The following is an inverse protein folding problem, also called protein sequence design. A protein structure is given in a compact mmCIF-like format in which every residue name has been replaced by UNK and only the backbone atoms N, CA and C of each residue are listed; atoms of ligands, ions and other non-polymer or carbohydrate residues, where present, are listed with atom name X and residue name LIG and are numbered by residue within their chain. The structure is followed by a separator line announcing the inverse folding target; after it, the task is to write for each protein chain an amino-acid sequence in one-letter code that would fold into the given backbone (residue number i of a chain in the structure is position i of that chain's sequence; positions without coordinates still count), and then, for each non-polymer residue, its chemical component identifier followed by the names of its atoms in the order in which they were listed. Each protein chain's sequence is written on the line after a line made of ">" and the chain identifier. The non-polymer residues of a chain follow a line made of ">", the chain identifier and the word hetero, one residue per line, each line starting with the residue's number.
data_IF_450817051821
#
_entry.id   IF_450817051821
#
_cell.length_a   1.000
_cell.length_b   1.000
_cell.length_c   1.000
_cell.angle_alpha   90.00
_cell.angle_beta   90.00
_cell.angle_gamma   90.00
#
_symmetry.space_group_name_H-M   'P 1'
#
loop_
_entity.id
_entity.type
_entity.pdbx_description
1 polymer ?
#
# COMPACT_ATOMS: atom_id res chain seq x y z
N UNK A 1 -10.85 -23.07 -13.96
CA UNK A 1 -10.12 -21.82 -14.89
C UNK A 1 -10.18 -20.94 -13.80
N UNK A 2 -10.84 -20.72 -12.71
CA UNK A 2 -10.33 -19.88 -11.60
C UNK A 2 -8.91 -20.13 -11.09
N UNK A 3 -8.75 -21.39 -10.64
CA UNK A 3 -7.91 -22.00 -9.58
C UNK A 3 -6.54 -21.55 -10.39
N UNK A 4 -6.48 -22.25 -11.01
CA UNK A 4 -4.64 -22.19 -11.97
C UNK A 4 -4.95 -20.52 -12.35
N UNK A 5 -5.68 -19.73 -12.81
CA UNK A 5 -4.98 -18.44 -13.38
C UNK A 5 -4.66 -17.92 -12.14
N UNK A 6 -5.57 -17.87 -10.66
CA UNK A 6 -4.96 -17.30 -9.20
C UNK A 6 -3.71 -17.77 -9.08
N UNK A 7 -3.23 -19.57 -9.21
CA UNK A 7 -2.12 -19.74 -8.89
C UNK A 7 -1.08 -19.23 -9.70
N UNK A 8 -1.38 -19.11 -11.08
CA UNK A 8 -0.25 -18.13 -12.16
C UNK A 8 0.17 -16.82 -11.70
N UNK A 9 -0.80 -15.64 -11.13
CA UNK A 9 -0.78 -14.15 -10.49
C UNK A 9 -0.12 -14.90 -9.57
N UNK A 10 -0.08 -15.41 -8.29
CA UNK A 10 0.97 -15.64 -7.49
C UNK A 10 2.07 -16.13 -7.48
N UNK A 11 2.53 -17.02 -8.22
CA UNK A 11 3.84 -17.59 -9.14
C UNK A 11 4.52 -16.22 -9.69
N UNK A 12 3.99 -15.72 -10.64
CA UNK A 12 4.30 -14.65 -11.10
C UNK A 12 4.44 -13.45 -10.02
N UNK A 13 4.08 -12.82 -8.77
CA UNK A 13 4.00 -12.06 -8.60
C UNK A 13 5.20 -12.37 -7.09
N UNK A 14 5.71 -13.72 -6.64
CA UNK A 14 6.32 -14.08 -6.04
C UNK A 14 7.89 -14.52 -7.01
N UNK A 15 7.78 -14.32 -8.03
CA UNK A 15 8.88 -14.77 -9.08
C UNK A 15 9.61 -12.96 -9.36
N UNK A 16 8.39 -11.70 -9.33
CA UNK A 16 8.76 -10.74 -8.83
C UNK A 16 9.36 -10.23 -8.16
N UNK A 17 8.84 -10.49 -6.85
CA UNK A 17 9.56 -10.26 -4.89
C UNK A 17 11.05 -10.74 -5.38
N UNK A 18 10.75 -12.06 -5.77
CA UNK A 18 12.49 -12.43 -5.97
C UNK A 18 13.76 -11.36 -6.75
N UNK A 19 13.09 -10.97 -7.30
CA UNK A 19 13.84 -9.99 -8.48
C UNK A 19 14.13 -8.66 -7.76
N UNK A 20 12.67 -8.14 -6.72
CA UNK A 20 13.09 -6.79 -6.78
C UNK A 20 14.10 -6.41 -5.72
N UNK A 21 14.43 -5.18 -5.34
CA UNK A 21 15.56 -4.84 -4.18
C UNK A 21 15.16 -5.31 -3.02
N UNK A 22 14.06 -5.46 -2.88
CA UNK A 22 13.65 -5.98 -1.14
C UNK A 22 14.08 -7.60 -0.93
N UNK A 23 14.56 -8.24 -2.03
CA UNK A 23 14.59 -9.28 -1.57
C UNK A 23 16.35 -10.02 -1.15
N UNK A 24 16.97 -8.63 -0.96
CA UNK A 24 18.25 -9.17 -0.20
C UNK A 24 17.72 -8.04 1.06
N UNK A 25 17.19 -7.56 1.87
CA UNK A 25 16.63 -6.97 2.87
C UNK A 25 16.39 -7.93 3.72
N UNK A 26 15.99 -9.07 3.63
CA UNK A 26 15.68 -10.34 4.98
C UNK A 26 16.56 -10.54 5.48
N UNK A 27 18.15 -10.32 5.30
CA UNK A 27 19.21 -10.41 5.64
C UNK A 27 19.66 -9.36 7.12
N UNK A 28 18.11 -9.24 7.80
CA UNK A 28 18.31 -8.67 9.30
C UNK A 28 19.52 -8.65 9.98
N UNK A 29 20.53 -9.48 9.80
CA UNK A 29 21.62 -9.26 10.51
C UNK A 29 22.83 -8.40 9.68
N UNK A 30 22.63 -7.75 8.56
CA UNK A 30 23.66 -7.07 8.07
C UNK A 30 23.29 -5.35 8.26
N UNK A 31 24.52 -4.85 8.47
CA UNK A 31 24.73 -2.94 8.51
C UNK A 31 23.08 -2.36 7.58
N UNK A 32 22.21 -1.97 8.14
CA UNK A 32 20.78 -1.43 7.45
C UNK A 32 21.19 -0.85 6.33
N UNK A 33 21.11 -1.59 5.28
CA UNK A 33 21.21 -0.52 3.97
C UNK A 33 19.99 -0.57 3.04
N UNK A 34 19.40 0.62 3.11
CA UNK A 34 17.99 1.01 2.43
C UNK A 34 18.69 1.31 0.93
N UNK A 35 19.65 0.95 0.74
CA UNK A 35 20.19 1.72 -0.73
C UNK A 35 19.23 1.39 -1.68
N UNK A 36 19.39 0.17 -1.67
CA UNK A 36 18.26 -0.49 -2.83
C UNK A 36 16.76 0.23 -3.19
N UNK A 37 16.53 0.44 -2.14
CA UNK A 37 14.89 1.49 -2.29
C UNK A 37 15.10 3.04 -2.59
N UNK A 38 16.34 3.38 -3.16
CA UNK A 38 16.86 4.67 -3.38
C UNK A 38 15.92 4.71 -4.50
N UNK A 39 15.74 4.28 -5.69
CA UNK A 39 14.98 4.23 -6.83
C UNK A 39 13.14 3.89 -6.47
N UNK A 40 12.68 3.81 -5.24
CA UNK A 40 11.75 3.29 -5.05
C UNK A 40 10.84 3.89 -4.51
N UNK A 41 9.19 4.20 -4.68
CA UNK A 41 8.40 5.14 -3.66
C UNK A 41 8.65 5.01 -1.73
N UNK A 42 9.10 3.55 -1.31
CA UNK A 42 9.63 3.22 -0.50
C UNK A 42 10.50 3.68 0.54
N UNK A 43 11.33 4.27 -0.31
CA UNK A 43 12.31 5.02 0.34
C UNK A 43 12.00 6.75 1.07
N UNK A 44 11.36 7.76 0.06
CA UNK A 44 10.54 8.58 0.36
C UNK A 44 9.46 8.28 1.59
N UNK A 45 8.76 7.40 1.17
CA UNK A 45 7.72 6.78 2.15
C UNK A 45 8.28 6.84 3.48
N UNK A 46 9.60 5.58 3.87
CA UNK A 46 10.54 5.75 5.01
C UNK A 46 10.86 6.71 5.68
N UNK A 47 11.09 7.71 4.75
CA UNK A 47 11.69 9.04 5.06
C UNK A 47 11.01 10.06 5.80
N UNK A 48 9.90 10.10 5.53
CA UNK A 48 8.75 10.61 5.47
C UNK A 48 7.98 9.85 6.75
N UNK A 49 7.66 8.75 7.08
CA UNK A 49 7.36 8.42 8.14
C UNK A 49 8.42 8.33 9.42
N UNK A 50 9.22 8.44 9.58
CA UNK A 50 10.44 8.44 10.33
C UNK A 50 10.86 10.16 10.87
N UNK A 51 10.37 11.04 9.73
CA UNK A 51 10.85 12.50 9.81
C UNK A 51 10.18 12.91 11.69
N UNK A 52 10.55 13.84 12.08
CA UNK A 52 9.82 14.54 13.46
C UNK A 52 9.97 13.11 14.36
N UNK A 53 9.90 11.72 14.25
CA UNK A 53 9.63 10.86 15.22
C UNK A 53 10.73 10.69 15.78
N UNK A 54 11.09 10.52 17.26
CA UNK A 54 11.85 10.34 18.27
C UNK A 54 11.77 8.50 18.05
N UNK A 55 12.49 7.97 18.40
CA UNK A 55 12.88 6.27 19.05
C UNK A 55 12.01 6.05 20.15
N UNK A 56 12.07 7.02 21.05
CA UNK A 56 11.17 6.99 21.94
C UNK A 56 9.71 7.45 21.78
N UNK A 57 9.30 7.58 20.91
CA UNK A 57 7.83 7.48 20.49
C UNK A 57 7.59 6.75 19.21
N UNK A 58 8.17 6.15 18.93
CA UNK A 58 8.11 4.97 17.70
C UNK A 58 6.56 4.72 17.66
N UNK A 59 6.44 3.89 18.89
CA UNK A 59 5.16 3.14 18.94
C UNK A 59 4.10 4.68 18.22
N UNK A 60 3.90 5.56 17.91
CA UNK A 60 3.58 6.93 17.37
C UNK A 60 3.04 6.73 16.06
N UNK A 61 4.45 5.81 15.71
CA UNK A 61 4.64 6.16 14.03
C UNK A 61 3.82 5.90 12.54
N UNK A 62 2.43 4.74 13.43
CA UNK A 62 1.83 5.24 12.06
C UNK A 62 0.19 5.50 13.10
N UNK A 63 -0.02 6.33 13.61
CA UNK A 63 -0.90 6.44 14.28
C UNK A 63 -1.58 7.28 13.26
N UNK A 64 -1.68 7.70 12.57
CA UNK A 64 -1.87 8.89 11.44
C UNK A 64 -2.35 8.58 10.15
N UNK A 65 -1.46 7.15 9.92
CA UNK A 65 -1.14 6.32 8.47
C UNK A 65 -2.35 4.78 8.41
N UNK A 66 -2.61 4.98 7.19
CA UNK A 66 -3.11 3.61 6.86
C UNK A 66 -3.10 3.48 5.26
N UNK A 67 -2.55 2.53 4.64
CA UNK A 67 -2.25 1.95 3.36
C UNK A 67 -3.64 1.39 2.90
N UNK A 68 -4.40 1.25 1.76
CA UNK A 68 -5.01 0.47 0.99
C UNK A 68 -4.74 0.09 -0.53
N UNK A 69 -4.02 -1.17 -0.10
CA UNK A 69 -2.85 -1.81 -1.16
C UNK A 69 -3.86 -2.71 -2.14
N UNK A 70 -3.84 -2.52 -3.19
CA UNK A 70 -4.78 -3.29 -4.42
C UNK A 70 -4.02 -4.15 -5.24
N UNK A 71 -2.31 -4.17 -4.97
CA UNK A 71 -1.69 -5.07 -5.24
C UNK A 71 -1.59 -6.48 -4.38
N UNK A 72 -1.40 -7.62 -4.83
CA UNK A 72 -1.15 -8.79 -4.27
C UNK A 72 -0.10 -9.03 -3.77
N UNK A 73 1.30 -8.43 -4.18
CA UNK A 73 3.14 -8.28 -3.62
C UNK A 73 3.17 -7.96 -2.13
N UNK A 74 3.83 -8.35 -1.61
CA UNK A 74 4.13 -7.92 0.09
C UNK A 74 5.15 -6.83 0.07
N UNK A 75 5.29 -5.81 -0.93
CA UNK A 75 6.70 -5.30 -0.67
C UNK A 75 6.56 -4.02 0.56
N UNK A 76 5.53 -3.77 0.75
CA UNK A 76 5.28 -2.69 1.99
C UNK A 76 5.61 -3.68 3.89
N UNK A 77 5.05 -4.19 3.83
CA UNK A 77 5.37 -5.38 4.86
C UNK A 77 6.77 -5.95 4.95
N UNK A 78 7.54 -5.61 3.89
CA UNK A 78 8.99 -6.22 3.95
C UNK A 78 9.73 -5.06 3.99
N UNK A 79 9.29 -3.82 3.56
CA UNK A 79 10.12 -2.72 3.21
C UNK A 79 10.53 -1.91 4.67
N UNK A 80 8.87 -1.59 5.91
CA UNK A 80 8.71 -0.89 6.53
C UNK A 80 9.78 -1.95 7.71
N UNK A 81 9.76 -2.84 7.96
CA UNK A 81 10.56 -3.16 8.95
C UNK A 81 12.24 -2.85 9.34
N UNK A 82 12.58 -3.19 8.06
CA UNK A 82 13.78 -2.43 7.71
C UNK A 82 13.72 -1.06 7.68
N UNK A 83 13.17 -0.45 6.81
CA UNK A 83 12.95 0.78 7.32
C UNK A 83 13.01 1.95 9.11
N UNK A 84 12.45 0.75 10.13
CA UNK A 84 12.55 1.03 10.86
C UNK A 84 13.51 0.85 11.63
N UNK A 85 14.10 -0.47 11.39
CA UNK A 85 15.80 -0.76 11.52
C UNK A 85 16.62 0.12 11.30
N UNK A 86 16.95 0.96 9.89
CA UNK A 86 17.80 1.68 9.27
C UNK A 86 17.43 3.28 10.15
N UNK A 87 15.92 3.90 10.89
CA UNK A 87 16.09 4.58 10.99
C UNK A 87 16.34 4.83 12.77
N UNK A 88 15.87 3.54 13.09
CA UNK A 88 15.81 3.88 15.16
C UNK A 88 17.18 2.68 15.55
N UNK A 89 17.69 1.56 14.71
CA UNK A 89 18.61 0.65 15.05
C UNK A 89 18.16 0.00 16.18
N UNK A 90 16.66 -0.57 16.14
CA UNK A 90 16.13 -1.56 16.46
C UNK A 90 16.47 -3.10 15.87
N UNK A 91 16.43 -3.76 17.06
CA UNK A 91 16.41 -5.07 16.48
C UNK A 91 15.35 -5.71 15.67
N UNK A 92 15.51 -7.27 15.36
CA UNK A 92 14.40 -7.64 14.57
C UNK A 92 13.69 -7.43 14.90
N UNK A 93 13.45 -8.54 16.21
CA UNK A 93 12.04 -8.66 16.47
C UNK A 93 11.16 -7.60 17.12
N UNK A 94 11.78 -6.30 17.57
CA UNK A 94 10.97 -5.33 17.90
C UNK A 94 10.70 -4.49 16.87
N UNK A 95 11.69 -4.67 15.72
CA UNK A 95 10.85 -3.95 14.51
C UNK A 95 10.08 -4.09 13.88
N UNK A 96 9.95 -5.92 13.67
CA UNK A 96 8.99 -6.61 13.36
C UNK A 96 7.43 -6.05 14.15
N UNK A 97 7.76 -6.31 15.26
CA UNK A 97 6.52 -5.90 16.13
C UNK A 97 5.88 -4.47 15.28
N UNK A 98 6.95 -3.70 15.81
CA UNK A 98 6.35 -2.29 15.64
C UNK A 98 5.54 -2.05 14.03
N UNK A 99 6.38 -2.46 13.51
CA UNK A 99 6.01 -2.60 11.99
C UNK A 99 4.64 -3.38 11.89
N UNK A 100 4.39 -4.21 12.46
CA UNK A 100 2.82 -5.14 12.68
C UNK A 100 1.19 -3.78 12.92
N UNK A 101 2.36 -2.73 14.00
CA UNK A 101 0.81 -1.99 13.70
C UNK A 101 0.70 -0.91 12.99
N UNK A 102 1.25 -1.19 11.69
CA UNK A 102 1.36 -0.25 10.36
C UNK A 102 0.22 -0.82 10.01
N UNK A 103 -1.69 -0.78 9.44
CA UNK A 103 -2.74 -1.31 9.65
C UNK A 103 -2.46 -0.90 7.77
N UNK A 104 -2.57 -2.24 7.18
CA UNK A 104 -2.52 -2.34 5.85
C UNK A 104 -3.79 -3.82 5.00
N UNK A 105 -4.73 -2.98 4.22
CA UNK A 105 -5.55 -3.45 3.58
C UNK A 105 -5.14 -4.01 2.40
N UNK A 106 -5.72 -5.49 2.30
CA UNK A 106 -5.55 -5.74 0.36
C UNK A 106 -7.06 -6.20 0.10
N UNK A 107 -7.64 -5.76 -1.06
CA UNK A 107 -8.85 -5.83 -1.26
C UNK A 107 -9.28 -6.58 -2.30
N UNK A 108 -8.53 -7.41 -2.40
CA UNK A 108 -8.38 -8.44 -3.27
C UNK A 108 -7.53 -9.59 -2.63
N UNK A 109 -7.01 -9.50 -1.25
CA UNK A 109 -6.32 -10.57 -0.93
C UNK A 109 -4.82 -9.89 -1.08
N UNK A 110 -3.58 -10.89 -0.60
CA UNK A 110 -2.38 -10.92 -1.21
C UNK A 110 -1.83 -12.33 -0.77
N UNK A 111 -0.58 -12.50 -0.87
CA UNK A 111 0.30 -13.92 -1.04
C UNK A 111 0.56 -14.52 0.03
N UNK A 112 -0.10 -13.97 1.39
CA UNK A 112 -0.42 -13.94 2.75
C UNK A 112 0.90 -13.60 3.82
N UNK A 113 0.83 -13.50 4.74
CA UNK A 113 2.34 -13.21 5.72
C UNK A 113 3.42 -13.80 5.15
N UNK A 114 4.22 -13.07 5.27
CA UNK A 114 6.05 -13.19 5.09
C UNK A 114 6.13 -13.83 6.00
N UNK A 115 6.94 -14.86 5.89
CA UNK A 115 8.05 -15.95 7.13
C UNK A 115 9.43 -15.22 7.06
N UNK A 116 9.81 -14.30 7.93
CA UNK A 116 10.40 -13.59 8.16
C UNK A 116 11.46 -14.55 8.68
N UNK A 117 11.24 -15.51 10.01
CA UNK A 117 11.62 -16.50 10.69
C UNK A 117 11.97 -17.66 9.88
N UNK A 118 11.93 -17.72 8.92
CA UNK A 118 11.97 -19.42 8.53
C UNK A 118 11.69 -20.49 9.31
N UNK A 119 10.75 -20.48 9.88
CA UNK A 119 9.99 -21.29 10.22
C UNK A 119 8.56 -22.05 9.90
N UNK A 120 8.11 -21.65 8.91
CA UNK A 120 7.09 -22.18 8.36
C UNK A 120 5.77 -21.36 8.63
N UNK A 121 5.62 -20.09 9.71
CA UNK A 121 4.40 -19.35 10.24
C UNK A 121 4.34 -18.22 9.11
N UNK A 122 3.82 -18.68 8.09
CA UNK A 122 4.14 -17.86 6.68
C UNK A 122 4.62 -18.56 5.57
N UNK A 123 4.74 -17.57 4.29
CA UNK A 123 5.72 -17.74 2.72
C UNK A 123 6.34 -17.21 2.80
N UNK A 124 7.54 -17.55 2.40
CA UNK A 124 8.89 -16.65 2.02
C UNK A 124 8.87 -15.68 1.20
N UNK A 125 9.39 -14.77 1.12
CA UNK A 125 9.00 -13.25 0.58
C UNK A 125 9.86 -14.28 -0.96
N UNK A 126 9.29 -13.56 -2.24
CA UNK A 126 10.23 -14.27 -3.52
C UNK A 126 9.27 -15.92 -3.83
N UNK A 127 9.29 -16.27 -3.17
CA UNK A 127 8.67 -18.07 -3.28
C UNK A 127 7.29 -18.39 -3.20
N UNK A 128 6.25 -19.24 -3.03
CA UNK A 128 5.23 -19.96 -2.85
C UNK A 128 5.57 -21.47 -2.78
N UNK A 129 5.61 -22.30 -1.61
CA UNK A 129 6.19 -23.26 -1.76
C UNK A 129 4.58 -24.01 -1.92
N UNK A 130 4.69 -25.34 -2.98
CA UNK A 130 3.96 -25.52 -3.36
C UNK A 130 2.47 -26.02 -2.44
N UNK A 131 3.16 -26.80 -1.45
CA UNK A 131 2.25 -26.87 -0.48
C UNK A 131 1.10 -25.94 0.15
N UNK A 132 1.07 -24.79 -0.17
CA UNK A 132 0.57 -23.15 0.11
C UNK A 132 0.04 -22.72 -1.45
N UNK A 133 0.06 -23.62 -2.58
CA UNK A 133 -0.48 -22.80 -3.01
C UNK A 133 -1.86 -23.23 -3.50
N UNK A 134 -2.95 -23.89 -2.89
CA UNK A 134 -4.04 -24.07 -2.59
C UNK A 134 -4.64 -23.59 -1.32
N UNK A 135 -4.10 -22.64 -0.43
CA UNK A 135 -4.28 -21.64 0.14
C UNK A 135 -4.56 -20.20 -0.10
N UNK A 136 -2.88 -20.57 -0.90
CA UNK A 136 -2.90 -19.05 -1.78
C UNK A 136 -4.34 -18.74 -2.63
N UNK A 137 -4.24 -19.72 -3.46
CA UNK A 137 -5.54 -19.36 -4.44
C UNK A 137 -6.76 -19.33 -3.45
N UNK A 138 -6.85 -19.58 -2.34
CA UNK A 138 -8.30 -19.52 -1.72
C UNK A 138 -8.34 -17.66 -1.01
N UNK A 139 -6.88 -17.25 -1.11
CA UNK A 139 -6.81 -15.76 -0.04
C UNK A 139 -6.66 -14.82 -1.38
N UNK A 140 -6.90 -15.19 -2.41
CA UNK A 140 -7.27 -14.00 -3.51
C UNK A 140 -8.63 -13.93 -4.10
N UNK A 141 -8.90 -13.13 -4.44
CA UNK A 141 -9.89 -12.55 -4.73
C UNK A 141 -9.83 -11.92 -6.38
N UNK A 142 -10.29 -12.15 -7.45
CA UNK A 142 -9.93 -11.40 -8.45
C UNK A 142 -11.22 -10.58 -9.14
N UNK A 143 -11.19 -9.61 -9.66
CA UNK A 143 -12.20 -8.68 -10.14
C UNK A 143 -13.43 -9.21 -10.38
N UNK A 144 -13.37 -10.49 -10.94
CA UNK A 144 -14.84 -10.65 -11.67
C UNK A 144 -15.46 -11.09 -10.28
N UNK A 145 -15.41 -11.56 -9.33
CA UNK A 145 -15.90 -12.20 -7.69
C UNK A 145 -16.76 -10.73 -7.19
N UNK A 146 -17.92 -11.08 -7.23
CA UNK A 146 -19.04 -9.96 -6.25
C UNK A 146 -18.07 -9.94 -5.24
N UNK A 147 -17.47 -8.67 -4.97
CA UNK A 147 -17.00 -8.66 -3.20
C UNK A 147 -18.79 -8.25 -2.94
N UNK A 148 -18.58 -9.24 -1.90
CA UNK A 148 -19.84 -8.87 -0.76
C UNK A 148 -19.08 -7.75 -0.05
N UNK A 149 -20.35 -7.22 1.19
CA UNK A 149 -19.70 -6.11 1.62
C UNK A 149 -19.04 -7.00 3.19
N UNK A 150 -17.81 -6.75 3.15
CA UNK A 150 -17.28 -7.30 4.31
C UNK A 150 -16.47 -6.36 5.61
N UNK A 151 -16.65 -7.05 6.49
CA UNK A 151 -15.52 -5.87 7.45
C UNK A 151 -14.59 -5.60 7.00
N UNK A 152 -13.85 -5.43 6.18
CA UNK A 152 -12.32 -5.10 5.74
C UNK A 152 -13.03 -4.13 4.72
N UNK A 153 -14.18 -4.24 4.13
CA UNK A 153 -14.18 -3.27 3.16
C UNK A 153 -14.62 -2.36 3.72
N UNK A 154 -15.88 -2.90 4.66
CA UNK A 154 -16.22 -1.54 5.76
C UNK A 154 -15.04 0.09 6.33
N UNK A 155 -14.36 -1.10 6.99
CA UNK A 155 -13.38 -0.39 7.28
C UNK A 155 -12.38 0.52 6.48
N UNK A 156 -12.05 -0.45 5.42
CA UNK A 156 -11.67 0.36 4.09
C UNK A 156 -12.32 1.89 3.96
N UNK A 157 -13.39 1.47 3.41
CA UNK A 157 -14.71 2.55 3.75
C UNK A 157 -14.46 3.68 4.52
N UNK A 158 -14.58 3.53 5.95
CA UNK A 158 -14.49 4.24 7.01
C UNK A 158 -13.03 4.94 6.95
N UNK A 159 -12.06 4.39 6.52
CA UNK A 159 -10.69 5.53 6.64
C UNK A 159 -10.79 6.30 5.33
N UNK A 160 -11.08 5.77 4.14
CA UNK A 160 -11.22 6.98 2.99
C UNK A 160 -12.64 8.18 3.74
N UNK A 161 -13.58 7.73 4.51
CA UNK A 161 -14.47 8.46 5.07
C UNK A 161 -14.00 9.86 6.04
N UNK A 162 -13.09 9.31 6.86
CA UNK A 162 -11.94 10.12 7.92
C UNK A 162 -11.28 10.54 7.90
N UNK A 163 -10.09 10.03 6.26
CA UNK A 163 -8.92 10.57 5.98
C UNK A 163 -9.41 12.29 5.64
N UNK A 164 -8.41 12.74 6.23
CA UNK A 164 -8.08 14.74 5.99
C UNK A 164 -6.91 14.76 4.29
N UNK A 165 -6.14 13.82 4.07
CA UNK A 165 -5.71 13.42 3.04
C UNK A 165 -5.93 12.06 2.72
N UNK A 166 -5.64 12.31 1.20
CA UNK A 166 -6.24 10.92 0.58
C UNK A 166 -5.03 10.80 -0.77
N UNK A 167 -3.85 10.08 -0.94
CA UNK A 167 -3.04 9.56 -1.74
C UNK A 167 -2.73 8.63 -2.28
N UNK A 168 -2.81 8.63 -3.81
CA UNK A 168 -2.78 7.53 -4.24
C UNK A 168 -1.67 7.51 -5.49
N UNK A 169 -0.83 6.26 -4.92
CA UNK A 169 0.22 5.79 -5.87
C UNK A 169 0.00 4.81 -7.10
N UNK A 170 0.33 5.21 -7.86
CA UNK A 170 0.63 3.83 -9.07
C UNK A 170 -0.79 3.42 -9.12
N UNK A 171 -1.63 4.37 -9.56
CA UNK A 171 -3.06 3.40 -9.14
C UNK A 171 -3.56 3.07 -9.98
N UNK A 172 -4.32 2.32 -10.73
CA UNK A 172 -5.26 2.57 -11.96
C UNK A 172 -6.68 3.04 -11.52
N UNK A 173 -6.83 3.96 -11.53
CA UNK A 173 -8.11 4.81 -11.77
C UNK A 173 -9.17 3.73 -11.80
N UNK A 174 -9.50 2.60 -12.06
CA UNK A 174 -10.80 1.94 -12.92
C UNK A 174 -11.80 2.40 -11.51
N UNK A 175 -13.26 2.14 -12.51
CA UNK A 175 -14.32 2.41 -11.43
C UNK A 175 -14.76 1.90 -10.62
N UNK A 176 -14.36 0.48 -11.01
CA UNK A 176 -14.50 -0.75 -9.81
C UNK A 176 -13.51 -0.69 -8.65
N UNK A 177 -12.57 0.15 -8.53
CA UNK A 177 -11.79 0.01 -7.52
C UNK A 177 -12.18 1.68 -6.88
N UNK A 178 -12.49 2.25 -7.30
CA UNK A 178 -13.03 3.21 -6.81
C UNK A 178 -14.53 2.90 -5.60
N UNK A 179 -14.99 2.12 -6.66
CA UNK A 179 -16.80 1.87 -6.25
C UNK A 179 -16.57 1.16 -4.82
N UNK A 180 -15.26 0.40 -4.82
CA UNK A 180 -14.95 -0.96 -3.46
C UNK A 180 -14.68 -0.15 -2.54
N UNK A 181 -14.27 1.54 -2.66
CA UNK A 181 -13.62 2.13 -1.65
C UNK A 181 -14.35 3.41 -0.95
N UNK A 182 -15.78 3.38 -1.93
CA UNK A 182 -16.35 4.61 -1.95
C UNK A 182 -17.06 4.34 -0.67
N UNK A 183 -16.73 5.56 -0.17
CA UNK A 183 -17.76 5.69 1.49
C UNK A 183 -19.44 5.40 1.62
N UNK A 184 -19.49 5.92 -0.11
CA UNK A 184 -21.31 6.07 -0.03
C UNK A 184 -21.42 7.48 0.71
N UNK A 185 -21.17 7.86 2.22
CA UNK A 185 -21.52 9.15 2.73
C UNK A 185 -20.89 10.12 2.55
N UNK A 186 -19.83 9.93 1.76
CA UNK A 186 -18.74 11.12 1.67
C UNK A 186 -17.64 10.96 2.02
N UNK A 187 -16.89 11.77 1.75
CA UNK A 187 -15.57 11.90 1.91
C UNK A 187 -14.60 13.38 2.74
N UNK A 188 -14.09 13.02 3.81
CA UNK A 188 -14.23 14.03 4.58
C UNK A 188 -13.04 14.81 4.56
N UNK A 189 -12.49 13.95 3.10
CA UNK A 189 -10.40 14.41 2.64
C UNK A 189 -10.59 15.98 2.43
N UNK A 190 -9.99 16.65 2.64
CA UNK A 190 -9.79 18.02 1.96
C UNK A 190 -8.71 18.26 1.01
N UNK A 191 -7.74 17.54 0.18
CA UNK A 191 -6.60 17.04 -0.38
C UNK A 191 -6.72 15.55 -0.82
N UNK A 192 -6.86 15.75 -2.43
CA UNK A 192 -6.45 14.57 -3.01
C UNK A 192 -5.54 14.63 -3.79
N UNK A 193 -4.39 13.69 -3.69
CA UNK A 193 -3.00 13.39 -4.49
C UNK A 193 -2.48 12.59 -5.42
N UNK A 194 -2.31 12.21 -6.24
CA UNK A 194 -2.40 11.30 -7.08
C UNK A 194 -1.54 11.16 -8.44
N UNK A 195 -0.56 10.00 -8.34
CA UNK A 195 0.28 10.21 -9.71
C UNK A 195 -0.73 9.78 -11.01
N UNK A 196 -0.37 10.39 -12.08
CA UNK A 196 -1.02 9.49 -13.03
C UNK A 196 0.13 9.25 -14.73
N UNK A 197 1.17 8.84 -14.28
CA UNK A 197 2.51 8.81 -15.17
C UNK A 197 1.95 8.07 -16.26
N UNK A 198 2.56 8.47 -17.52
CA UNK A 198 1.94 7.72 -19.02
C UNK A 198 0.77 8.10 -18.79
N UNK A 199 -0.14 8.21 -18.42
CA UNK A 199 -1.42 8.41 -19.00
C UNK A 199 -1.33 9.92 -19.91
N UNK A 200 -2.60 9.55 -20.33
CA UNK A 200 -3.19 10.81 -21.90
C UNK A 200 -4.06 11.61 -21.26
N UNK A 201 -3.53 13.35 -21.79
CA UNK A 201 -4.14 13.84 -21.54
C UNK A 201 -6.24 14.14 -21.25
N UNK A 202 -6.92 13.02 -22.14
CA UNK A 202 -8.42 12.77 -22.01
C UNK A 202 -8.19 12.27 -21.50
N UNK A 203 -7.24 10.94 -20.88
CA UNK A 203 -7.78 9.98 -19.57
C UNK A 203 -7.47 10.79 -18.22
N UNK A 204 -6.43 11.29 -18.16
CA UNK A 204 -6.50 12.15 -16.76
C UNK A 204 -7.43 13.15 -16.37
N UNK A 205 -8.11 13.57 -17.91
CA UNK A 205 -9.60 14.80 -17.70
C UNK A 205 -10.40 13.62 -17.26
N UNK A 206 -10.75 12.48 -17.64
CA UNK A 206 -11.69 11.74 -17.32
C UNK A 206 -11.59 10.87 -16.20
N UNK A 207 -9.85 10.53 -14.90
CA UNK A 207 -9.77 10.68 -14.02
C UNK A 207 -10.39 11.42 -12.83
N UNK A 208 -9.98 12.57 -13.33
CA UNK A 208 -10.31 14.12 -12.58
C UNK A 208 -11.83 13.86 -12.03
N UNK A 209 -12.27 13.50 -13.47
CA UNK A 209 -14.20 13.46 -13.32
C UNK A 209 -14.55 12.76 -12.66
N UNK A 210 -13.94 11.53 -12.66
CA UNK A 210 -14.21 10.11 -11.71
C UNK A 210 -14.16 10.63 -10.42
N UNK A 211 -12.96 11.44 -9.89
CA UNK A 211 -12.91 11.47 -8.62
C UNK A 211 -13.33 12.81 -7.89
N UNK A 212 -13.57 13.60 -8.61
CA UNK A 212 -14.44 14.70 -8.67
C UNK A 212 -15.64 14.29 -7.74
N UNK A 213 -16.27 12.68 -8.60
CA UNK A 213 -17.43 12.23 -8.52
C UNK A 213 -17.58 11.21 -7.09
N UNK A 214 -16.33 11.17 -6.71
CA UNK A 214 -16.52 10.06 -5.60
C UNK A 214 -15.85 11.27 -4.50
N UNK A 215 -15.62 12.33 -4.79
CA UNK A 215 -15.23 13.04 -3.69
C UNK A 215 -16.36 13.80 -3.28
N UNK A 216 -17.72 13.96 -4.17
CA UNK A 216 -18.92 14.87 -3.74
C UNK A 216 -20.06 13.39 -3.19
N UNK A 217 -20.20 13.80 -1.69
CA UNK A 217 -21.30 13.09 -1.64
C UNK A 217 -22.55 14.02 -1.85
N UNK A 218 -23.75 13.63 -2.08
CA UNK A 218 -25.10 14.29 -2.44
C UNK A 218 -25.10 15.65 -1.28
N UNK A 219 -25.17 17.16 -1.83
CA UNK A 219 -26.07 17.96 -1.12
C UNK A 219 -24.75 18.58 -0.05
N UNK A 220 -23.42 18.30 -0.51
CA UNK A 220 -22.63 19.32 0.34
C UNK A 220 -21.79 20.41 -1.11
N UNK A 221 -21.04 21.79 -0.72
CA UNK A 221 -21.13 22.65 -1.07
C UNK A 221 -19.45 22.51 -0.65
N UNK A 222 -18.50 22.52 -2.18
CA UNK A 222 -16.85 22.66 -2.16
C UNK A 222 -16.21 21.53 -2.66
N UNK A 223 -16.03 21.36 -4.07
CA UNK A 223 -14.86 20.33 -4.19
C UNK A 223 -13.76 20.40 -3.61
N UNK A 224 -13.38 19.34 -3.31
CA UNK A 224 -11.83 18.92 -2.60
C UNK A 224 -11.11 19.10 -3.55
N UNK A 225 -9.47 19.96 -3.23
CA UNK A 225 -9.04 19.89 -4.54
C UNK A 225 -8.09 18.72 -4.94
N UNK A 226 -8.15 18.14 -5.83
CA UNK A 226 -7.73 16.94 -6.62
C UNK A 226 -6.59 17.64 -7.61
N UNK A 227 -5.42 17.06 -7.38
CA UNK A 227 -4.30 17.61 -7.48
C UNK A 227 -3.56 16.59 -8.50
N UNK A 228 -3.32 15.84 -9.51
CA UNK A 228 -3.27 14.62 -10.45
C UNK A 228 -1.67 14.98 -11.37
N UNK A 229 -0.45 14.55 -10.61
CA UNK A 229 0.54 14.79 -11.05
C UNK A 229 0.96 13.75 -12.84
N UNK A 230 1.71 14.46 -13.54
CA UNK A 230 2.21 12.92 -14.26
C UNK A 230 3.67 12.56 -14.09
N UNK A 231 4.03 12.25 -12.79
CA UNK A 231 5.23 12.05 -12.46
C UNK A 231 5.11 10.48 -11.49
N UNK A 232 6.31 9.82 -11.45
CA UNK A 232 6.54 8.62 -11.18
C UNK A 232 6.01 9.00 -9.31
N UNK A 233 5.85 7.63 -8.65
CA UNK A 233 5.50 7.90 -7.28
C UNK A 233 6.36 8.58 -6.54
N UNK A 234 7.21 8.41 -6.17
CA UNK A 234 8.70 8.80 -5.47
C UNK A 234 8.49 10.04 -5.59
N UNK A 235 8.61 10.73 -7.03
CA UNK A 235 8.97 12.12 -7.29
C UNK A 235 7.41 13.27 -6.62
N UNK A 236 6.41 12.15 -6.42
CA UNK A 236 5.05 12.78 -5.91
C UNK A 236 5.23 12.89 -4.74
N UNK A 237 6.15 11.99 -3.65
CA UNK A 237 6.22 12.25 -2.38
C UNK A 237 7.48 13.29 -2.50
N UNK A 238 8.11 12.89 -3.29
CA UNK A 238 9.23 13.83 -2.58
C UNK A 238 8.79 15.67 -2.50
N UNK A 239 8.04 16.00 -3.99
CA UNK A 239 7.69 17.24 -4.17
C UNK A 239 6.55 17.37 -3.08
N UNK A 240 5.68 16.69 -2.31
CA UNK A 240 4.60 16.80 -1.65
C UNK A 240 4.84 16.13 0.26
N UNK A 241 6.21 15.98 0.14
CA UNK A 241 7.12 15.98 1.28
C UNK A 241 6.54 16.70 2.27
N UNK A 242 6.94 17.98 2.67
CA UNK A 242 6.36 19.21 3.77
C UNK A 242 4.96 19.15 4.22
N UNK A 243 3.84 19.17 3.01
CA UNK A 243 2.49 18.94 3.33
C UNK A 243 1.74 17.37 3.37
N UNK A 244 2.57 16.79 3.55
CA UNK A 244 2.01 15.11 4.12
C UNK A 244 3.03 14.70 5.47
N UNK A 245 3.83 15.72 5.76
CA UNK A 245 4.57 15.42 6.92
C UNK A 245 4.10 16.76 7.92
N UNK A 246 3.59 17.63 7.60
CA UNK A 246 2.62 19.19 8.14
C UNK A 246 1.99 18.58 9.11
#
# INVERSE_FOLDING_TARGET
>A
MDFIAKIAIGVTIAAAEEKSPLQAMPSLNSLYNIEGLADTWLYPFGQMLTTDVRRSNADEIFTNISIINFNYDRSVEVAVPSILQAAYGFDRDDALKLAGALTVYHPYGSLGTVDFRGNGEGTPYGSIPFGKLASFSQSLRTFTEKMEETEEILAMRRLIEKASNIVFLGFGYHRQNLELIDPQTGVGATTFLGTVYGESGPAIQAIRQDLQSFCMPPGKNGLPAVDLQPMRCADLLHAQYRRLTS
#
